data_IF_965259817083
#
_entry.id   IF_965259817083
#
_cell.length_a   1.000
_cell.length_b   1.000
_cell.length_c   1.000
_cell.angle_alpha   90.00
_cell.angle_beta   90.00
_cell.angle_gamma   90.00
#
_symmetry.space_group_name_H-M   'P 1'
#
loop_
_entity.id
_entity.type
_entity.pdbx_description
1 polymer ?
#
# COMPACT_ATOMS: atom_id res chain seq x y z
N UNK A 1 10.55 4.99 22.99
CA UNK A 1 9.43 5.13 22.32
C UNK A 1 8.30 4.08 23.04
N UNK A 2 7.04 4.55 22.54
CA UNK A 2 5.94 3.49 23.72
C UNK A 2 5.44 3.00 22.03
N UNK A 3 5.56 1.93 22.03
CA UNK A 3 5.30 0.67 21.01
C UNK A 3 3.96 -0.20 21.47
N UNK A 4 2.26 -0.07 20.51
CA UNK A 4 1.15 -0.43 20.93
C UNK A 4 0.45 -0.96 19.35
N UNK A 5 -0.25 -2.09 19.88
CA UNK A 5 -1.57 -2.69 19.14
C UNK A 5 -2.95 -2.10 19.52
N UNK A 6 -2.90 -1.36 18.19
CA UNK A 6 -4.70 -0.87 18.31
C UNK A 6 -5.68 -1.89 16.66
N UNK A 7 -6.67 -1.81 17.10
CA UNK A 7 -7.80 -2.68 16.00
C UNK A 7 -8.63 -1.44 15.29
N UNK A 8 -8.62 -1.76 13.70
CA UNK A 8 -9.59 -1.31 13.09
C UNK A 8 -10.54 -1.42 13.10
N UNK A 9 -11.58 -0.12 13.53
CA UNK A 9 -13.02 -0.25 13.67
C UNK A 9 -13.54 -0.56 15.15
N UNK A 10 -12.48 -0.86 15.84
CA UNK A 10 -12.55 -1.28 17.46
C UNK A 10 -13.33 0.13 18.30
N UNK A 11 -13.93 0.32 18.94
CA UNK A 11 -14.81 1.31 19.84
C UNK A 11 -13.30 1.07 20.88
N UNK A 12 -13.07 2.36 21.22
CA UNK A 12 -11.91 2.89 22.20
C UNK A 12 -12.66 3.87 23.28
N UNK A 13 -12.66 4.19 24.55
CA UNK A 13 -12.65 5.05 25.08
C UNK A 13 -11.59 5.79 25.08
N UNK A 14 -11.61 7.15 25.76
CA UNK A 14 -10.68 7.75 26.13
C UNK A 14 -9.95 7.48 27.29
N UNK A 15 -10.40 6.95 27.99
CA UNK A 15 -9.32 5.82 28.90
C UNK A 15 -8.51 4.87 28.47
N UNK A 16 -8.98 4.10 27.42
CA UNK A 16 -8.22 2.80 26.78
C UNK A 16 -7.22 3.75 25.74
N UNK A 17 -7.51 4.88 25.14
CA UNK A 17 -6.15 5.50 24.39
C UNK A 17 -5.44 6.25 25.42
N UNK A 18 -5.63 6.72 26.63
CA UNK A 18 -4.61 7.33 27.59
C UNK A 18 -3.64 5.60 27.90
N UNK A 19 -4.39 4.69 28.32
CA UNK A 19 -3.17 3.67 28.59
C UNK A 19 -2.86 3.14 27.48
N UNK A 20 -3.31 2.88 26.23
CA UNK A 20 -2.76 2.51 24.54
C UNK A 20 -0.96 4.12 24.79
N UNK A 21 -1.43 5.17 24.70
CA UNK A 21 -0.32 5.57 24.54
C UNK A 21 0.41 6.05 25.70
N UNK A 22 0.04 5.51 27.07
CA UNK A 22 0.65 5.85 28.52
C UNK A 22 0.89 7.16 28.65
N UNK A 23 -0.08 7.96 28.82
CA UNK A 23 0.02 9.02 28.88
C UNK A 23 -1.24 9.50 29.77
N UNK A 24 -1.05 10.72 30.47
CA UNK A 24 -2.17 11.27 31.42
C UNK A 24 -3.42 12.21 30.29
N UNK A 25 -4.54 11.99 30.52
CA UNK A 25 -5.72 12.79 29.58
C UNK A 25 -5.35 13.99 28.77
N UNK A 26 -4.15 14.95 29.79
CA UNK A 26 -3.82 16.06 29.56
C UNK A 26 -3.45 15.93 28.01
N UNK A 27 -2.15 14.66 27.82
CA UNK A 27 -1.40 14.54 26.89
C UNK A 27 -1.61 14.37 25.58
N UNK A 28 -2.84 13.30 26.11
CA UNK A 28 -2.92 12.66 25.19
C UNK A 28 -4.28 13.04 24.30
N UNK A 29 -5.00 14.18 25.10
CA UNK A 29 -5.88 14.75 24.02
C UNK A 29 -5.43 15.40 22.83
N UNK A 30 -4.33 16.33 22.93
CA UNK A 30 -3.46 16.88 21.82
C UNK A 30 -3.19 15.63 20.80
N UNK A 31 -2.82 14.29 21.33
CA UNK A 31 -2.63 13.67 19.78
C UNK A 31 -4.08 13.01 20.01
N UNK A 32 -5.05 13.09 20.36
CA UNK A 32 -6.14 12.57 19.80
C UNK A 32 -6.88 13.49 18.72
N UNK A 33 -6.67 14.47 19.03
CA UNK A 33 -6.93 15.88 17.91
C UNK A 33 -6.36 15.55 16.66
N UNK A 34 -4.84 15.61 16.69
CA UNK A 34 -3.88 15.12 15.77
C UNK A 34 -4.70 14.22 15.27
N UNK A 35 -4.87 13.00 15.90
CA UNK A 35 -4.90 11.39 14.74
C UNK A 35 -6.85 11.90 14.29
N UNK A 36 -7.61 12.52 15.04
CA UNK A 36 -8.77 12.98 14.41
C UNK A 36 -8.35 13.60 12.72
N UNK A 37 -7.85 14.95 13.14
CA UNK A 37 -7.40 15.72 11.87
C UNK A 37 -6.81 14.85 10.44
N UNK A 38 -6.36 13.66 10.82
CA UNK A 38 -5.36 13.28 10.00
C UNK A 38 -6.86 12.19 9.37
N UNK A 39 -7.75 12.32 10.22
CA UNK A 39 -8.67 11.11 9.64
C UNK A 39 -8.05 9.95 9.74
N UNK A 40 -7.23 9.38 10.84
CA UNK A 40 -6.87 7.91 11.23
C UNK A 40 -7.48 7.39 12.49
N UNK A 41 -8.11 8.63 12.91
CA UNK A 41 -9.30 8.08 14.33
C UNK A 41 -10.54 9.05 14.01
N UNK A 42 -11.79 8.62 14.54
CA UNK A 42 -13.06 9.25 14.29
C UNK A 42 -13.67 9.18 15.93
N UNK A 43 -14.78 10.05 15.89
CA UNK A 43 -15.40 9.82 17.36
C UNK A 43 -16.78 9.29 16.87
N UNK A 44 -17.32 8.38 17.61
CA UNK A 44 -18.81 7.93 18.01
C UNK A 44 -19.50 8.15 18.36
N UNK A 45 -21.04 8.81 19.23
CA UNK A 45 -21.48 8.79 20.13
C UNK A 45 -21.47 7.26 20.70
N UNK A 46 -21.03 7.48 22.16
CA UNK A 46 -21.07 5.82 23.24
C UNK A 46 -22.84 6.02 22.88
N UNK A 47 -22.91 4.84 22.80
CA UNK A 47 -24.21 3.98 23.00
C UNK A 47 -23.96 2.79 22.96
N UNK A 48 -25.37 2.05 23.49
CA UNK A 48 -25.41 0.68 23.56
C UNK A 48 -24.84 0.05 22.02
N UNK A 49 -25.94 0.47 21.27
CA UNK A 49 -26.16 0.12 19.66
C UNK A 49 -24.09 0.50 19.19
N UNK A 50 -23.45 1.23 19.66
CA UNK A 50 -22.50 1.21 18.99
C UNK A 50 -21.17 0.47 19.52
N UNK A 51 -21.63 0.18 20.52
CA UNK A 51 -20.20 -1.17 21.23
C UNK A 51 -20.36 -2.38 20.76
N UNK A 52 -22.16 -2.94 20.27
CA UNK A 52 -22.12 -4.30 19.33
C UNK A 52 -22.18 -4.01 17.94
N UNK A 53 -22.12 -3.27 18.01
CA UNK A 53 -21.79 -2.84 15.93
C UNK A 53 -20.46 -3.64 16.00
N UNK A 54 -20.55 -4.28 14.59
CA UNK A 54 -18.94 -4.46 14.11
C UNK A 54 -18.59 -3.90 12.75
N UNK A 55 -19.54 -3.40 12.56
CA UNK A 55 -18.36 -2.18 11.26
C UNK A 55 -19.21 -0.16 11.70
N UNK A 56 -18.41 0.31 11.22
CA UNK A 56 -18.90 1.73 11.50
C UNK A 56 -19.25 2.00 9.47
N UNK A 57 -20.75 3.09 10.39
CA UNK A 57 -21.76 3.81 8.91
C UNK A 57 -21.00 4.95 9.30
N UNK A 58 -21.37 5.85 7.89
CA UNK A 58 -20.73 6.79 7.59
C UNK A 58 -21.23 7.78 8.64
N UNK A 59 -22.77 7.80 8.70
CA UNK A 59 -23.77 8.41 9.29
C UNK A 59 -23.55 8.64 11.05
N UNK A 60 -22.28 7.78 11.46
CA UNK A 60 -22.37 7.44 12.80
C UNK A 60 -21.08 8.30 13.47
N UNK A 61 -20.74 9.03 12.09
CA UNK A 61 -19.29 9.59 12.49
C UNK A 61 -19.82 11.22 13.02
N UNK A 62 -19.29 11.42 14.42
CA UNK A 62 -19.80 12.62 14.74
C UNK A 62 -18.16 13.60 14.54
N UNK A 63 -18.46 14.60 14.36
CA UNK A 63 -17.61 16.23 14.31
C UNK A 63 -17.81 16.62 15.53
N UNK A 64 -17.22 16.23 16.90
CA UNK A 64 -17.17 16.14 18.18
C UNK A 64 -15.58 16.92 18.37
N UNK A 65 -15.28 17.80 18.89
CA UNK A 65 -14.24 18.51 19.88
C UNK A 65 -13.86 17.99 21.09
N UNK A 66 -12.91 17.17 21.23
CA UNK A 66 -12.19 16.32 22.18
C UNK A 66 -11.97 16.75 23.35
N UNK A 67 -12.73 16.88 24.55
CA UNK A 67 -12.84 17.67 26.15
C UNK A 67 -11.95 16.56 27.14
N UNK A 68 -11.64 16.85 28.17
CA UNK A 68 -11.35 16.04 29.18
C UNK A 68 -12.42 15.68 29.84
N UNK A 69 -12.43 14.46 30.22
CA UNK A 69 -13.30 13.43 31.25
C UNK A 69 -14.62 13.65 29.79
N UNK A 70 -14.82 13.93 28.74
CA UNK A 70 -15.97 13.16 28.14
C UNK A 70 -16.09 11.79 28.06
N UNK A 71 -16.97 10.62 28.72
CA UNK A 71 -17.34 9.51 28.25
C UNK A 71 -18.03 9.66 27.07
N UNK A 72 -18.80 10.65 26.81
CA UNK A 72 -20.19 10.89 25.52
C UNK A 72 -19.44 10.05 24.39
N UNK A 73 -18.42 10.04 24.20
CA UNK A 73 -17.64 9.24 23.24
C UNK A 73 -17.27 8.33 23.19
N UNK A 74 -16.94 7.07 21.86
CA UNK A 74 -15.71 6.30 21.31
C UNK A 74 -14.85 6.97 20.46
N UNK A 75 -13.75 6.50 20.75
CA UNK A 75 -13.06 6.75 19.44
C UNK A 75 -12.87 5.17 18.33
N UNK A 76 -12.53 5.58 16.83
CA UNK A 76 -12.75 4.36 16.18
C UNK A 76 -11.27 4.38 15.47
N UNK A 77 -10.40 3.71 14.79
CA UNK A 77 -9.33 3.76 14.43
C UNK A 77 -10.71 3.64 12.83
N UNK A 78 -10.06 4.14 11.68
CA UNK A 78 -10.49 3.80 10.61
C UNK A 78 -9.19 3.70 9.21
N UNK A 79 -8.13 3.52 10.07
CA UNK A 79 -6.98 3.39 9.21
C UNK A 79 -6.09 1.67 9.59
N UNK A 80 -5.83 1.06 8.77
CA UNK A 80 -4.86 -0.11 8.82
C UNK A 80 -3.41 0.00 8.10
N UNK A 81 -2.34 -0.37 9.57
CA UNK A 81 -0.86 0.25 8.75
C UNK A 81 -0.24 1.05 10.16
N UNK A 82 0.94 1.37 9.80
CA UNK A 82 1.88 2.06 11.15
C UNK A 82 1.18 3.63 11.88
N UNK A 83 1.00 3.99 12.80
CA UNK A 83 0.78 5.28 13.13
C UNK A 83 2.09 5.82 13.78
N UNK A 84 2.87 7.10 13.61
CA UNK A 84 3.87 7.42 14.58
C UNK A 84 3.53 8.66 14.62
N UNK A 85 3.32 9.33 16.41
CA UNK A 85 2.34 10.45 16.67
C UNK A 85 3.68 10.66 18.24
N UNK A 86 4.15 11.59 17.89
CA UNK A 86 5.04 12.27 18.68
C UNK A 86 5.76 11.50 20.03
N UNK A 87 6.22 10.85 19.44
CA UNK A 87 7.07 9.55 20.15
C UNK A 87 6.26 8.19 20.48
N UNK A 88 5.23 8.16 20.20
CA UNK A 88 4.16 6.68 19.85
C UNK A 88 3.82 6.27 18.85
N UNK A 89 4.31 4.88 18.63
CA UNK A 89 4.07 4.01 17.82
C UNK A 89 2.71 2.86 17.47
N UNK A 90 1.44 3.48 17.02
CA UNK A 90 -0.11 2.36 16.98
C UNK A 90 0.11 1.76 15.84
N UNK A 91 -0.04 0.31 16.16
CA UNK A 91 0.49 -0.47 14.94
C UNK A 91 -0.97 -1.42 14.59
N UNK A 92 -2.03 -0.25 13.64
CA UNK A 92 -3.14 -0.63 13.47
C UNK A 92 -3.58 -1.55 12.69
N UNK A 93 -4.21 -2.81 13.19
CA UNK A 93 -3.92 -4.43 12.25
C UNK A 93 -5.44 -4.10 11.72
N UNK A 94 -5.73 -4.75 11.00
CA UNK A 94 -7.27 -5.12 10.23
C UNK A 94 -8.63 -6.04 11.09
N UNK A 95 -9.52 -5.31 10.91
CA UNK A 95 -10.68 -5.97 12.02
C UNK A 95 -11.13 -7.16 11.78
N UNK A 96 -10.62 -7.74 10.69
CA UNK A 96 -11.04 -8.82 10.67
C UNK A 96 -10.68 -10.29 11.45
N UNK A 97 -9.42 -9.95 11.65
CA UNK A 97 -8.09 -10.18 13.05
C UNK A 97 -8.93 -10.18 14.32
N UNK A 98 -9.53 -10.99 14.81
CA UNK A 98 -10.42 -11.13 16.33
C UNK A 98 -9.85 -11.54 17.77
N UNK A 99 -9.50 -12.74 17.04
CA UNK A 99 -8.29 -13.99 18.15
C UNK A 99 -6.92 -14.24 17.71
N UNK A 100 -6.60 -13.39 17.03
CA UNK A 100 -5.21 -13.85 16.63
C UNK A 100 -3.62 -13.29 17.71
N UNK A 101 -3.12 -14.26 17.89
CA UNK A 101 -2.06 -14.95 18.83
C UNK A 101 -1.02 -14.02 18.51
N UNK A 102 -0.93 -13.87 17.17
CA UNK A 102 0.41 -13.63 16.44
C UNK A 102 0.05 -12.21 15.39
N UNK A 103 -0.30 -11.41 16.18
CA UNK A 103 -0.84 -9.64 15.28
C UNK A 103 0.43 -9.31 14.68
N UNK A 104 1.92 -9.23 15.25
CA UNK A 104 2.64 -8.99 14.83
C UNK A 104 3.35 -9.72 13.23
N UNK A 105 3.08 -10.84 13.09
CA UNK A 105 3.03 -11.35 11.70
C UNK A 105 2.19 -11.14 10.66
N UNK A 106 0.81 -11.15 11.47
CA UNK A 106 -0.14 -11.00 10.17
C UNK A 106 -0.58 -9.62 10.16
N UNK A 107 0.21 -8.31 10.65
CA UNK A 107 0.37 -7.21 10.20
C UNK A 107 1.80 -6.91 9.22
N UNK A 108 3.10 -7.85 9.64
CA UNK A 108 4.04 -7.80 8.71
C UNK A 108 3.47 -8.25 7.32
N UNK A 109 2.32 -9.27 7.52
CA UNK A 109 2.08 -9.44 5.66
C UNK A 109 1.09 -8.82 4.91
N UNK A 110 0.18 -7.66 5.95
CA UNK A 110 -0.48 -7.07 5.62
C UNK A 110 -0.04 -5.36 4.97
N UNK A 111 1.42 -5.30 5.85
CA UNK A 111 2.36 -3.99 5.51
C UNK A 111 3.02 -4.48 4.58
N UNK A 112 3.23 -5.35 3.15
CA UNK A 112 3.79 -6.19 2.52
C UNK A 112 2.59 -5.81 0.94
N UNK A 113 1.43 -6.23 1.41
CA UNK A 113 0.32 -6.62 0.91
C UNK A 113 0.34 -4.90 0.59
N UNK A 114 0.20 -3.90 1.52
CA UNK A 114 0.05 -2.41 1.28
C UNK A 114 0.94 -1.99 0.58
N UNK A 115 2.31 -2.18 0.48
CA UNK A 115 3.46 -1.92 -0.13
C UNK A 115 3.44 -2.37 -1.71
N UNK A 116 3.21 -3.31 -2.05
CA UNK A 116 2.66 -4.41 -3.33
C UNK A 116 1.85 -3.42 -3.60
N UNK A 117 0.43 -2.58 -3.19
CA UNK A 117 -0.43 -1.99 -3.94
C UNK A 117 -0.48 -0.53 -3.78
N UNK A 118 0.59 0.06 -2.77
CA UNK A 118 0.71 1.30 -2.97
C UNK A 118 1.87 1.64 -3.48
N UNK A 119 2.79 0.72 -4.27
CA UNK A 119 3.91 0.87 -5.34
C UNK A 119 4.01 2.05 -6.19
N UNK A 120 2.53 2.63 -6.77
CA UNK A 120 2.02 4.38 -7.74
C UNK A 120 2.02 5.00 -6.72
N UNK A 121 1.94 5.14 -5.85
CA UNK A 121 1.50 6.00 -4.73
C UNK A 121 2.36 6.97 -3.80
N UNK A 122 3.42 5.80 -3.40
CA UNK A 122 4.23 6.38 -2.13
C UNK A 122 5.39 7.16 -2.57
N UNK A 123 5.37 6.82 -3.49
CA UNK A 123 6.79 7.88 -4.33
C UNK A 123 6.20 9.26 -4.46
N UNK A 124 4.71 9.57 -5.06
CA UNK A 124 3.53 10.54 -4.75
C UNK A 124 3.51 11.67 -3.57
N UNK A 125 3.33 10.56 -2.67
CA UNK A 125 3.34 10.88 -0.82
C UNK A 125 4.50 11.59 -0.38
N UNK A 126 6.04 11.29 -0.92
CA UNK A 126 7.37 12.00 -0.36
C UNK A 126 7.42 12.79 -0.62
N UNK A 127 6.71 13.85 -1.73
CA UNK A 127 7.44 15.07 -2.33
C UNK A 127 6.28 16.42 -2.74
N UNK A 128 5.18 15.88 -2.24
CA UNK A 128 3.68 16.95 -2.47
C UNK A 128 3.72 17.16 -0.94
N UNK A 129 4.35 18.47 -1.15
CA UNK A 129 4.24 19.63 -0.59
C UNK A 129 3.00 20.72 -0.79
N UNK A 130 2.38 20.72 -2.13
CA UNK A 130 1.39 20.83 -2.32
C UNK A 130 -0.32 20.96 -2.35
N UNK A 131 -0.33 20.77 -1.05
CA UNK A 131 -1.63 20.53 -0.35
C UNK A 131 -1.45 20.62 0.96
N UNK A 132 -2.49 22.29 1.19
CA UNK A 132 -2.33 22.73 3.23
C UNK A 132 -2.54 21.73 4.38
N UNK A 133 -2.78 20.56 3.69
CA UNK A 133 -2.64 19.20 5.15
C UNK A 133 -1.72 18.19 5.07
N UNK A 134 -0.99 18.04 3.85
CA UNK A 134 -0.05 17.07 3.70
C UNK A 134 1.18 17.06 5.01
N UNK A 135 1.62 16.67 6.04
CA UNK A 135 2.41 16.32 7.06
C UNK A 135 3.46 15.61 6.03
N UNK A 136 4.79 16.10 6.51
CA UNK A 136 6.13 15.25 6.07
C UNK A 136 5.57 13.95 6.76
N UNK A 137 5.73 12.85 6.08
CA UNK A 137 6.35 11.87 6.11
C UNK A 137 7.28 11.18 6.38
N UNK A 138 7.98 11.58 7.58
CA UNK A 138 9.25 11.04 8.02
C UNK A 138 9.37 9.39 8.26
N UNK A 139 8.69 8.54 8.07
CA UNK A 139 8.72 6.94 8.64
C UNK A 139 9.01 6.90 6.68
N UNK A 140 8.11 7.06 5.63
CA UNK A 140 8.20 6.76 4.30
C UNK A 140 9.72 7.12 4.24
N UNK A 141 10.45 8.20 4.47
CA UNK A 141 11.76 8.79 4.06
C UNK A 141 12.30 7.80 4.65
N UNK A 142 12.64 7.16 6.06
CA UNK A 142 13.40 6.60 6.83
C UNK A 142 13.43 4.99 5.69
N UNK A 143 11.80 4.38 6.01
CA UNK A 143 12.03 3.51 4.89
C UNK A 143 12.53 3.28 3.53
N UNK A 144 12.57 4.55 2.57
CA UNK A 144 13.05 4.66 1.45
C UNK A 144 14.68 4.57 1.68
N UNK A 145 15.11 5.52 2.14
CA UNK A 145 16.61 5.09 2.86
C UNK A 145 17.26 3.79 2.82
N UNK A 146 16.69 2.72 3.51
CA UNK A 146 16.74 1.96 3.74
C UNK A 146 16.83 0.99 3.34
N UNK A 147 16.02 0.77 2.13
CA UNK A 147 15.28 -0.21 1.31
C UNK A 147 16.55 0.11 -0.12
N UNK A 148 16.33 1.86 -0.51
CA UNK A 148 17.80 1.83 -1.71
C UNK A 148 18.88 1.57 -1.02
N UNK A 149 19.59 1.53 -0.27
CA UNK A 149 20.81 1.08 0.54
C UNK A 149 20.86 -0.57 0.52
N UNK A 150 19.77 -1.49 0.72
CA UNK A 150 19.78 -2.74 0.83
C UNK A 150 19.98 -3.12 -0.87
N UNK A 151 19.32 -2.88 -1.67
CA UNK A 151 19.50 -2.80 -2.94
C UNK A 151 20.16 -2.30 -3.96
N UNK A 152 21.08 -1.24 -3.52
CA UNK A 152 21.64 -0.36 -4.58
C UNK A 152 23.10 -0.21 -3.44
N UNK A 153 23.38 -0.64 -2.35
CA UNK A 153 24.08 0.03 -1.57
C UNK A 153 24.09 1.51 -1.56
N UNK A 154 25.72 2.29 -0.75
CA UNK A 154 25.89 3.65 -0.48
C UNK A 154 26.28 4.55 -1.86
N UNK A 155 25.74 5.50 -1.61
CA UNK A 155 25.90 6.55 -1.89
C UNK A 155 27.35 6.63 -2.59
N UNK A 156 27.81 6.83 -3.87
CA UNK A 156 29.18 6.78 -4.36
C UNK A 156 29.84 7.44 -5.93
N UNK A 157 30.51 8.55 -5.27
CA UNK A 157 30.91 9.20 -7.02
C UNK A 157 32.33 8.25 -7.58
N UNK A 158 32.42 8.22 -8.42
CA UNK A 158 33.09 7.38 -9.05
C UNK A 158 34.05 8.76 -10.01
N UNK A 159 34.93 8.94 -9.44
CA UNK A 159 36.11 9.89 -10.62
C UNK A 159 36.95 9.20 -11.52
N UNK A 160 37.06 9.40 -12.58
CA UNK A 160 38.01 9.33 -14.03
C UNK A 160 39.14 9.48 -13.91
N UNK A 161 39.94 8.75 -13.18
CA UNK A 161 41.36 9.25 -12.78
C UNK A 161 42.52 8.60 -14.20
N UNK A 162 43.29 9.37 -14.52
CA UNK A 162 44.22 9.00 -15.75
C UNK A 162 45.65 8.03 -14.85
N UNK A 163 45.84 6.89 -14.98
CA UNK A 163 46.81 6.28 -14.51
C UNK A 163 48.06 6.08 -15.88
N UNK A 164 49.33 5.98 -15.47
CA UNK A 164 50.11 5.26 -16.53
C UNK A 164 50.45 3.63 -16.54
N UNK A 165 50.45 3.28 -17.45
CA UNK A 165 50.40 1.71 -17.81
C UNK A 165 49.35 1.11 -17.19
N UNK A 166 47.88 1.76 -16.75
CA UNK A 166 47.26 0.90 -16.27
C UNK A 166 46.47 -0.07 -16.72
N UNK A 167 45.38 -1.16 -16.51
CA UNK A 167 45.03 -2.23 -17.15
C UNK A 167 43.37 -1.44 -17.80
N UNK A 168 43.46 0.37 -17.26
CA UNK A 168 41.92 0.49 -17.82
C UNK A 168 42.04 0.79 -19.27
N UNK A 169 41.15 1.51 -20.18
CA UNK A 169 41.19 1.94 -21.47
C UNK A 169 42.06 2.84 -21.97
N UNK A 170 43.03 2.38 -22.59
CA UNK A 170 43.85 3.83 -23.18
C UNK A 170 43.73 4.90 -23.67
N UNK A 171 44.21 5.69 -23.35
CA UNK A 171 43.45 7.43 -24.26
C UNK A 171 44.57 7.74 -25.22
N UNK A 172 44.13 7.13 -26.19
CA UNK A 172 45.36 7.11 -27.40
C UNK A 172 45.42 8.49 -28.17
N UNK A 173 44.95 9.56 -27.68
CA UNK A 173 44.90 10.81 -28.30
C UNK A 173 46.06 11.43 -27.09
N UNK A 174 45.97 11.59 -25.60
CA UNK A 174 46.72 11.63 -24.58
C UNK A 174 48.08 10.94 -24.24
N UNK A 175 47.77 9.75 -24.95
CA UNK A 175 49.31 8.92 -25.11
C UNK A 175 50.38 9.63 -26.07
N UNK A 176 49.33 9.72 -27.14
CA UNK A 176 50.28 10.30 -28.46
C UNK A 176 50.78 11.46 -27.87
N UNK A 177 49.80 12.19 -27.58
CA UNK A 177 50.39 13.88 -27.79
C UNK A 177 51.74 14.32 -26.05
N UNK A 178 50.98 13.52 -25.23
CA UNK A 178 51.59 13.66 -23.44
C UNK A 178 53.24 12.74 -23.58
N UNK A 179 52.88 11.47 -24.22
CA UNK A 179 54.11 10.84 -23.90
C UNK A 179 55.06 10.46 -24.78
N UNK A 180 56.51 9.86 -25.03
CA UNK A 180 58.00 9.87 -26.13
C UNK A 180 57.19 8.63 -26.86
N UNK A 181 57.25 8.68 -27.95
CA UNK A 181 57.53 7.67 -29.12
C UNK A 181 59.01 7.24 -29.18
N UNK A 182 58.78 5.77 -29.35
CA UNK A 182 59.80 5.10 -29.82
C UNK A 182 59.58 4.41 -31.12
N UNK A 183 60.61 4.94 -32.23
CA UNK A 183 60.35 4.71 -33.68
C UNK A 183 61.49 3.25 -33.95
N UNK A 184 60.81 2.21 -34.15
CA UNK A 184 61.22 1.30 -34.87
C UNK A 184 60.66 0.96 -36.19
N UNK A 185 61.79 0.21 -37.31
CA UNK A 185 61.25 -0.12 -38.76
C UNK A 185 60.16 0.60 -39.31
N UNK A 186 60.36 2.38 -38.64
CA UNK A 186 59.16 3.34 -39.31
C UNK A 186 57.95 3.30 -38.93
N UNK A 187 57.58 2.71 -37.65
CA UNK A 187 56.51 2.36 -36.92
C UNK A 187 56.71 2.96 -35.25
N UNK A 188 55.64 3.53 -34.87
CA UNK A 188 55.85 4.52 -33.13
C UNK A 188 55.58 3.52 -32.49
N UNK A 189 56.34 3.22 -31.66
CA UNK A 189 55.93 1.85 -30.34
C UNK A 189 55.63 3.02 -28.99
N UNK A 190 54.67 3.09 -28.33
CA UNK A 190 54.40 3.99 -26.87
C UNK A 190 54.70 2.93 -25.97
N UNK A 191 55.59 2.87 -24.82
CA UNK A 191 55.86 2.30 -23.77
C UNK A 191 55.18 2.54 -22.62
N UNK A 192 54.92 4.03 -22.35
CA UNK A 192 54.19 4.72 -21.58
C UNK A 192 52.67 5.17 -21.99
N UNK A 193 51.75 4.18 -21.74
CA UNK A 193 50.37 4.67 -22.04
C UNK A 193 49.41 4.84 -21.02
N UNK A 194 48.83 6.05 -21.53
CA UNK A 194 48.00 6.66 -20.43
C UNK A 194 46.63 6.26 -20.30
N UNK A 195 46.44 5.87 -19.35
CA UNK A 195 45.25 4.76 -19.27
C UNK A 195 43.71 5.56 -18.18
N UNK A 196 42.66 5.45 -18.68
CA UNK A 196 41.19 5.80 -18.01
C UNK A 196 40.87 4.57 -16.80
N UNK A 197 41.55 5.17 -15.64
CA UNK A 197 40.48 4.10 -14.45
C UNK A 197 39.66 5.42 -13.75
N UNK A 198 38.51 4.51 -13.59
CA UNK A 198 37.35 5.10 -12.37
C UNK A 198 38.47 4.79 -11.24
N UNK A 199 38.20 5.45 -10.23
CA UNK A 199 38.20 5.73 -9.16
C UNK A 199 36.69 5.18 -7.94
N UNK A 200 36.52 4.81 -6.72
CA UNK A 200 35.75 5.34 -5.98
C UNK A 200 36.52 6.61 -5.01
N UNK A 201 35.48 7.32 -4.93
CA UNK A 201 36.04 8.32 -3.17
C UNK A 201 35.74 7.72 -2.35
N UNK A 202 36.44 6.87 -1.43
CA UNK A 202 35.88 6.56 -0.26
C UNK A 202 36.00 7.63 0.31
N UNK A 203 36.50 8.96 1.25
CA UNK A 203 36.19 9.89 1.90
C UNK A 203 34.85 10.98 1.21
N UNK A 204 34.42 10.69 -0.15
CA UNK A 204 33.38 11.49 -0.66
C UNK A 204 32.37 12.04 0.96
N UNK A 205 32.05 13.89 0.41
CA UNK A 205 31.37 14.28 1.59
C UNK A 205 29.86 13.57 1.56
N UNK A 206 29.50 12.98 0.70
CA UNK A 206 28.00 12.50 0.31
C UNK A 206 27.78 10.86 0.67
N UNK A 207 29.09 10.13 0.14
CA UNK A 207 29.26 8.91 0.60
C UNK A 207 29.02 9.46 2.46
N UNK A 208 29.81 9.39 3.12
CA UNK A 208 29.99 9.70 4.39
C UNK A 208 28.51 10.15 5.41
N UNK A 209 27.95 11.46 4.33
CA UNK A 209 26.71 11.92 4.98
C UNK A 209 25.70 10.60 4.55
N UNK A 210 25.52 9.92 4.03
CA UNK A 210 24.28 8.57 3.51
C UNK A 210 25.05 7.50 4.47
N UNK A 211 25.96 7.35 4.75
CA UNK A 211 26.36 6.04 5.80
C UNK A 211 25.42 6.59 7.47
N UNK A 212 26.20 7.84 7.67
CA UNK A 212 25.38 8.59 8.73
C UNK A 212 24.14 9.02 8.87
N UNK A 213 23.24 9.21 8.11
CA UNK A 213 22.31 9.56 8.11
C UNK A 213 21.48 7.57 7.41
N UNK A 214 21.88 6.71 7.01
CA UNK A 214 21.68 5.49 7.59
C UNK A 214 21.82 4.75 8.88
N UNK A 215 23.15 4.82 9.72
CA UNK A 215 23.08 4.51 10.85
C UNK A 215 21.98 5.63 11.79
N UNK A 216 21.62 6.35 11.72
CA UNK A 216 20.76 7.08 12.06
C UNK A 216 19.31 6.51 11.94
N UNK A 217 19.50 6.69 10.47
CA UNK A 217 17.71 5.92 10.51
C UNK A 217 17.15 4.52 10.99
N UNK A 218 18.29 4.03 10.85
CA UNK A 218 18.38 2.47 11.28
C UNK A 218 18.30 2.46 13.17
N UNK A 219 18.73 3.16 13.81
CA UNK A 219 18.84 3.75 14.91
C UNK A 219 17.04 3.77 15.45
N UNK A 220 16.80 5.18 14.51
CA UNK A 220 15.31 5.22 14.67
C UNK A 220 13.99 4.16 15.03
N UNK A 221 13.81 3.15 13.67
CA UNK A 221 13.50 2.52 13.12
C UNK A 221 13.64 1.48 14.19
N UNK A 222 14.51 1.32 14.78
CA UNK A 222 15.14 0.41 15.89
C UNK A 222 13.78 0.54 17.18
N UNK A 223 14.26 1.95 17.29
CA UNK A 223 14.04 1.98 19.04
C UNK A 223 11.98 2.35 18.52
N UNK A 224 11.50 2.68 17.22
CA UNK A 224 10.45 1.93 17.19
C UNK A 224 9.88 1.01 17.04
N UNK A 225 10.49 0.12 17.45
CA UNK A 225 10.73 -1.39 17.15
C UNK A 225 9.63 -1.55 15.59
N UNK A 226 10.10 -0.83 14.45
CA UNK A 226 9.63 -1.05 13.14
C UNK A 226 10.33 -1.91 12.30
N UNK A 227 12.01 -2.07 12.76
CA UNK A 227 12.88 -3.00 11.71
C UNK A 227 12.66 -4.56 11.88
N UNK A 228 11.78 -5.21 12.69
CA UNK A 228 11.29 -6.46 12.48
C UNK A 228 9.47 -6.36 11.46
N UNK A 229 9.03 -5.33 11.66
CA UNK A 229 7.81 -5.32 11.29
C UNK A 229 7.96 -5.20 9.62
N UNK A 230 8.95 -3.86 9.46
CA UNK A 230 9.29 -4.26 8.14
C UNK A 230 9.90 -5.55 7.06
N UNK A 231 10.73 -6.25 8.30
CA UNK A 231 12.01 -7.01 7.71
C UNK A 231 13.16 -6.49 7.50
N UNK A 232 13.36 -5.11 7.90
CA UNK A 232 14.38 -4.55 7.80
C UNK A 232 15.56 -5.01 8.48
N UNK A 233 16.69 -5.35 8.45
CA UNK A 233 18.14 -5.78 9.03
C UNK A 233 18.43 -4.15 9.62
N UNK A 234 18.99 -3.96 10.79
CA UNK A 234 19.63 -3.24 11.38
C UNK A 234 20.98 -2.68 10.83
N UNK A 235 21.10 -1.48 10.66
CA UNK A 235 22.89 -1.08 10.07
C UNK A 235 23.34 -0.30 10.84
N UNK A 236 25.05 -0.18 11.17
CA UNK A 236 25.73 0.30 11.63
C UNK A 236 26.73 0.66 10.79
N UNK A 237 27.18 1.78 9.98
CA UNK A 237 28.26 2.67 9.09
C UNK A 237 29.85 3.24 9.55
N UNK A 238 28.51 3.86 10.53
CA UNK A 238 29.70 4.76 11.29
C UNK A 238 29.13 5.58 12.40
N UNK A 239 30.78 5.96 13.24
CA UNK A 239 30.16 6.40 14.10
C UNK A 239 30.65 8.24 14.29
N UNK A 240 30.19 8.79 12.80
CA UNK A 240 30.15 10.30 12.79
C UNK A 240 28.84 10.60 12.84
N UNK A 241 28.77 12.08 13.66
CA UNK A 241 27.36 12.48 13.70
C UNK A 241 27.37 13.50 13.06
N UNK A 242 26.01 13.78 12.63
CA UNK A 242 25.30 15.09 11.43
C UNK A 242 26.72 16.37 11.67
N UNK A 243 26.69 16.42 12.83
CA UNK A 243 27.19 17.84 13.53
C UNK A 243 29.09 17.41 12.56
N UNK A 244 29.28 16.60 12.37
CA UNK A 244 30.43 16.30 11.62
C UNK A 244 30.42 16.89 9.92
N UNK A 245 29.09 17.09 9.85
CA UNK A 245 29.46 17.38 8.12
C UNK A 245 28.72 19.32 8.10
N UNK A 246 29.05 20.01 9.33
CA UNK A 246 28.67 21.30 9.50
C UNK A 246 27.26 21.63 9.96
N UNK A 247 26.91 22.89 10.21
CA UNK A 247 25.02 23.35 10.29
C UNK A 247 24.17 22.70 8.94
N UNK A 248 23.30 22.69 9.51
CA UNK A 248 21.63 22.31 8.99
C UNK A 248 21.82 22.83 7.53
N UNK A 249 21.94 24.31 7.32
CA UNK A 249 22.21 25.12 6.16
C UNK A 249 23.35 24.60 4.94
N UNK A 250 24.22 24.38 6.03
CA UNK A 250 25.69 24.25 5.58
C UNK A 250 25.34 22.72 4.02
N UNK A 251 24.83 21.71 5.38
CA UNK A 251 24.55 20.17 4.51
C UNK A 251 23.53 20.35 3.34
N UNK A 252 22.54 21.21 3.84
CA UNK A 252 21.15 21.53 3.04
C UNK A 252 21.87 22.03 1.58
N UNK A 253 22.61 23.40 1.55
CA UNK A 253 23.38 23.97 0.82
C UNK A 253 24.54 23.04 -0.44
N UNK A 254 24.94 22.24 0.17
CA UNK A 254 26.03 21.46 -0.32
C UNK A 254 25.38 20.04 -1.29
N UNK A 255 24.33 19.79 -0.15
CA UNK A 255 22.99 18.93 -1.42
C UNK A 255 22.54 19.03 -2.31
N UNK A 256 22.03 20.81 -2.07
CA UNK A 256 21.72 21.13 -3.70
C UNK A 256 22.88 21.65 -4.51
N UNK A 257 23.68 21.83 -3.80
CA UNK A 257 24.99 22.07 -5.48
C UNK A 257 25.59 20.76 -5.88
N UNK A 258 25.21 19.71 -5.28
CA UNK A 258 25.63 18.46 -5.86
C UNK A 258 24.48 17.70 -6.79
N UNK A 259 22.97 18.27 -6.23
CA UNK A 259 22.08 17.78 -6.92
C UNK A 259 21.80 18.83 -8.37
N UNK A 260 22.50 19.95 -8.48
CA UNK A 260 22.56 20.65 -9.50
C UNK A 260 23.30 20.04 -10.73
N UNK A 261 24.33 19.22 -10.09
CA UNK A 261 25.31 18.52 -10.84
C UNK A 261 25.20 17.22 -11.29
N UNK A 262 24.50 16.46 -10.55
CA UNK A 262 23.88 15.36 -10.83
C UNK A 262 22.96 14.46 -11.49
N UNK A 263 22.86 13.81 -12.84
CA UNK A 263 22.67 13.72 -13.33
C UNK A 263 21.85 11.63 -13.57
N UNK A 264 22.48 11.81 -12.67
CA UNK A 264 21.72 10.06 -12.77
C UNK A 264 20.47 10.13 -11.19
N UNK A 265 19.27 9.69 -12.26
CA UNK A 265 17.89 9.37 -11.08
C UNK A 265 17.84 8.60 -9.53
N UNK A 266 18.55 7.59 -9.70
CA UNK A 266 18.94 7.06 -8.48
C UNK A 266 19.51 8.00 -7.25
N UNK A 267 20.47 8.51 -7.68
CA UNK A 267 21.65 9.41 -6.72
C UNK A 267 20.88 10.76 -6.23
N UNK A 268 19.96 11.48 -7.64
CA UNK A 268 19.03 12.75 -7.11
C UNK A 268 18.02 12.33 -5.99
N UNK A 269 17.50 11.24 -6.23
CA UNK A 269 16.60 10.53 -5.75
C UNK A 269 16.98 10.32 -3.97
N UNK A 270 18.33 9.58 -3.87
CA UNK A 270 18.50 9.74 -2.43
C UNK A 270 18.91 11.09 -2.20
N UNK A 271 20.21 12.03 -2.99
CA UNK A 271 20.28 13.57 -2.04
C UNK A 271 18.86 13.83 -1.60
N UNK A 272 17.65 14.12 -2.89
CA UNK A 272 16.55 14.53 -2.59
C UNK A 272 15.51 14.40 -1.26
N UNK A 273 15.69 12.95 -0.62
CA UNK A 273 15.52 12.22 0.58
C UNK A 273 16.25 12.70 1.72
N UNK A 274 18.02 12.74 1.69
CA UNK A 274 18.47 12.93 2.38
C UNK A 274 18.06 14.07 3.18
N UNK A 275 18.13 15.46 2.02
CA UNK A 275 17.61 16.54 2.48
C UNK A 275 16.21 16.68 2.63
N UNK A 276 15.28 16.35 2.26
CA UNK A 276 14.05 16.31 2.69
C UNK A 276 14.15 15.89 4.33
N UNK A 277 14.62 14.94 5.01
CA UNK A 277 15.37 14.50 6.41
C UNK A 277 15.86 15.46 6.92
N UNK A 278 17.17 15.94 6.67
CA UNK A 278 18.11 16.75 7.10
C UNK A 278 17.01 18.37 7.33
N UNK A 279 15.93 18.72 6.20
CA UNK A 279 15.20 20.12 6.40
C UNK A 279 14.29 20.22 6.95
N UNK A 280 14.13 19.00 7.47
CA UNK A 280 12.12 19.10 8.43
C UNK A 280 12.92 18.41 9.91
N UNK A 281 13.97 17.89 10.33
CA UNK A 281 15.06 17.94 11.48
C UNK A 281 14.94 16.24 12.02
N UNK A 282 14.78 15.67 11.18
CA UNK A 282 14.15 13.90 11.07
C UNK A 282 14.12 13.62 12.50
N UNK A 283 13.14 13.27 13.35
CA UNK A 283 13.19 12.64 14.47
C UNK A 283 11.73 12.26 15.02
N UNK A 284 11.46 11.16 14.98
CA UNK A 284 10.44 10.60 15.03
C UNK A 284 9.62 11.01 16.39
N UNK A 285 10.79 11.27 17.29
CA UNK A 285 10.11 11.82 18.96
C UNK A 285 9.46 13.43 18.65
N UNK A 286 9.71 14.11 17.48
CA UNK A 286 9.23 15.21 17.78
C UNK A 286 7.78 15.61 17.91
N UNK A 287 7.24 16.27 18.41
CA UNK A 287 6.13 16.79 18.77
C UNK A 287 5.01 17.06 18.22
N UNK A 288 5.29 17.53 16.78
CA UNK A 288 4.94 17.56 15.56
C UNK A 288 5.26 17.03 14.33
N UNK A 289 5.76 15.78 14.90
CA UNK A 289 5.87 14.45 13.72
C UNK A 289 4.34 13.74 13.98
N UNK A 290 4.28 13.53 12.59
CA UNK A 290 3.09 12.56 12.30
C UNK A 290 3.46 11.80 11.12
N UNK A 291 3.92 10.85 11.36
CA UNK A 291 3.73 9.71 10.43
C UNK A 291 2.88 8.30 10.11
N UNK A 292 2.62 8.49 8.51
CA UNK A 292 1.39 7.46 8.72
C UNK A 292 1.97 6.48 7.60
N UNK A 293 2.00 4.84 7.53
CA UNK A 293 2.19 4.35 6.71
C UNK A 293 0.81 3.03 6.92
N UNK A 294 0.17 2.90 5.53
CA UNK A 294 -0.91 2.31 5.76
C UNK A 294 -2.09 3.04 4.74
N UNK A 295 -3.44 2.96 5.52
CA UNK A 295 -4.59 3.03 4.21
C UNK A 295 -6.03 3.37 5.24
N UNK A 296 -6.87 4.21 4.95
CA UNK A 296 -8.11 4.31 5.65
C UNK A 296 -8.98 3.78 4.48
N UNK A 297 -8.67 2.85 3.55
CA UNK A 297 -9.58 2.14 2.34
C UNK A 297 -9.28 0.82 2.29
N UNK A 298 -9.37 -0.10 3.61
CA UNK A 298 -8.73 -1.38 3.70
C UNK A 298 -9.74 -2.11 2.85
N UNK A 299 -10.84 -1.97 3.02
CA UNK A 299 -11.55 -2.53 1.85
C UNK A 299 -11.30 -2.59 0.43
N UNK A 300 -11.00 -1.68 -0.04
CA UNK A 300 -10.61 -1.27 -1.65
C UNK A 300 -9.30 -2.18 -1.61
N UNK A 301 -8.15 -2.41 -0.46
CA UNK A 301 -6.98 -3.14 -0.69
C UNK A 301 -7.60 -4.92 -1.10
N UNK A 302 -8.53 -4.85 0.09
CA UNK A 302 -9.42 -6.90 -0.11
C UNK A 302 -9.89 -6.58 -1.24
N UNK A 303 -10.84 -5.89 -1.92
CA UNK A 303 -11.25 -5.64 -3.48
C UNK A 303 -10.01 -6.49 -4.25
N UNK A 304 -9.29 -5.25 -4.60
CA UNK A 304 -7.83 -5.76 -5.65
C UNK A 304 -7.28 -6.70 -4.96
N UNK A 305 -7.10 -7.30 -4.14
CA UNK A 305 -6.35 -8.81 -3.70
C UNK A 305 -7.40 -9.53 -4.59
N UNK A 306 -8.81 -9.76 -4.16
CA UNK A 306 -9.81 -10.62 -4.35
C UNK A 306 -9.73 -10.89 -6.25
N UNK A 307 -9.77 -9.08 -6.48
CA UNK A 307 -9.79 -9.42 -7.91
C UNK A 307 -8.34 -10.00 -8.88
N UNK A 308 -7.24 -9.23 -8.46
CA UNK A 308 -5.94 -9.90 -8.42
C UNK A 308 -5.53 -11.65 -8.38
N UNK A 309 -6.60 -12.18 -7.32
CA UNK A 309 -6.30 -13.20 -7.53
C UNK A 309 -7.14 -14.74 -7.67
N UNK A 310 -8.19 -13.82 -8.29
CA UNK A 310 -9.53 -14.84 -9.14
C UNK A 310 -9.63 -14.51 -10.27
N UNK A 311 -8.78 -13.69 -11.06
CA UNK A 311 -8.17 -13.35 -12.28
C UNK A 311 -9.32 -13.00 -12.88
N UNK A 312 -9.49 -12.00 -12.41
CA UNK A 312 -10.81 -10.45 -12.87
C UNK A 312 -10.64 -10.56 -14.28
N UNK A 313 -11.65 -10.71 -15.19
CA UNK A 313 -11.71 -10.17 -16.74
C UNK A 313 -12.83 -9.07 -16.70
N UNK A 314 -13.03 -8.43 -16.09
CA UNK A 314 -13.98 -7.12 -15.98
C UNK A 314 -13.46 -6.66 -17.32
N UNK A 315 -11.58 -5.84 -17.38
CA UNK A 315 -11.21 -5.25 -18.16
C UNK A 315 -10.76 -5.85 -19.43
N UNK A 316 -10.98 -7.16 -19.71
CA UNK A 316 -10.73 -8.00 -20.71
C UNK A 316 -11.76 -7.57 -21.94
N UNK A 317 -10.79 -7.44 -23.23
CA UNK A 317 -11.64 -7.76 -24.43
C UNK A 317 -12.69 -8.70 -24.54
N UNK A 318 -13.83 -8.01 -25.22
CA UNK A 318 -14.66 -9.88 -25.45
C UNK A 318 -14.23 -10.40 -26.40
N UNK A 319 -13.06 -10.44 -27.19
CA UNK A 319 -12.42 -11.48 -28.30
C UNK A 319 -11.68 -11.88 -27.59
N UNK A 320 -10.78 -11.80 -26.63
CA UNK A 320 -10.15 -12.41 -25.77
C UNK A 320 -10.81 -13.50 -24.69
N UNK A 321 -11.63 -12.84 -24.20
CA UNK A 321 -12.46 -13.80 -23.59
C UNK A 321 -12.73 -15.40 -23.91
N UNK A 322 -12.20 -16.42 -22.72
CA UNK A 322 -12.17 -17.77 -22.82
C UNK A 322 -13.80 -17.97 -23.08
N UNK A 323 -14.91 -18.29 -24.33
CA UNK A 323 -16.45 -18.12 -24.31
C UNK A 323 -16.54 -19.56 -24.30
N UNK A 324 -17.44 -20.08 -23.97
CA UNK A 324 -17.75 -21.74 -24.51
C UNK A 324 -18.32 -21.74 -26.43
N UNK A 325 -18.43 -20.39 -26.84
CA UNK A 325 -18.69 -20.48 -27.86
C UNK A 325 -18.30 -19.06 -28.59
N UNK A 326 -18.22 -19.22 -29.81
CA UNK A 326 -17.32 -17.86 -30.73
C UNK A 326 -18.58 -16.58 -30.35
N UNK A 327 -17.60 -15.61 -29.94
CA UNK A 327 -18.48 -14.40 -29.91
C UNK A 327 -19.26 -14.29 -30.57
N UNK A 328 -20.66 -14.08 -30.55
CA UNK A 328 -21.72 -13.53 -31.44
C UNK A 328 -21.56 -12.24 -32.59
N UNK A 329 -21.82 -11.72 -33.78
CA UNK A 329 -21.38 -11.08 -34.14
C UNK A 329 -21.91 -9.10 -34.01
N UNK A 330 -23.39 -9.38 -33.23
CA UNK A 330 -24.03 -8.35 -32.66
C UNK A 330 -23.14 -7.63 -31.30
N UNK A 331 -21.76 -8.12 -31.05
CA UNK A 331 -20.73 -7.88 -29.74
C UNK A 331 -19.69 -7.18 -30.59
N UNK A 332 -19.04 -6.33 -30.54
CA UNK A 332 -17.86 -5.46 -30.75
C UNK A 332 -16.65 -6.40 -30.16
N UNK A 333 -16.14 -7.09 -30.70
CA UNK A 333 -14.50 -7.69 -29.74
C UNK A 333 -13.74 -6.90 -29.50
N UNK A 334 -13.57 -5.32 -29.62
CA UNK A 334 -12.69 -4.71 -28.67
C UNK A 334 -13.70 -4.22 -27.44
N UNK A 335 -14.53 -3.97 -27.31
CA UNK A 335 -15.39 -3.48 -26.32
C UNK A 335 -14.90 -4.20 -24.99
N UNK A 336 -14.50 -4.01 -23.67
CA UNK A 336 -14.54 -4.74 -22.56
C UNK A 336 -15.52 -5.21 -22.11
N UNK A 337 -15.69 -6.56 -21.39
CA UNK A 337 -16.82 -6.83 -20.42
C UNK A 337 -17.43 -5.91 -19.85
N UNK A 338 -16.85 -5.29 -18.89
CA UNK A 338 -17.23 -4.05 -18.44
C UNK A 338 -18.37 -3.09 -18.70
N UNK A 339 -17.75 -2.86 -20.15
CA UNK A 339 -18.33 -2.08 -21.18
C UNK A 339 -20.01 -2.28 -21.37
N UNK A 340 -20.06 -3.62 -21.05
CA UNK A 340 -21.77 -4.40 -21.29
C UNK A 340 -23.07 -3.79 -20.74
N UNK A 341 -21.97 -3.31 -19.25
CA UNK A 341 -22.91 -3.07 -18.52
C UNK A 341 -23.91 -1.41 -18.75
N UNK A 342 -24.68 -1.70 -18.89
CA UNK A 342 -25.59 -0.19 -19.90
C UNK A 342 -25.73 1.26 -19.06
N UNK A 343 -25.35 2.10 -19.50
CA UNK A 343 -25.50 3.54 -18.75
C UNK A 343 -27.06 4.21 -18.53
N UNK A 344 -27.39 4.92 -17.58
CA UNK A 344 -28.88 5.06 -17.45
C UNK A 344 -29.39 5.99 -18.34
N UNK A 345 -30.21 6.23 -19.22
CA UNK A 345 -30.40 6.70 -20.29
C UNK A 345 -31.57 8.07 -19.87
N UNK A 346 -31.07 9.46 -19.82
CA UNK A 346 -32.17 10.43 -18.88
C UNK A 346 -32.51 10.76 -20.20
N UNK A 347 -34.20 10.71 -20.34
CA UNK A 347 -35.14 10.68 -21.27
C UNK A 347 -35.32 12.38 -21.95
N UNK A 348 -35.46 12.82 -21.03
CA UNK A 348 -35.27 14.61 -20.54
C UNK A 348 -34.23 15.15 -21.64
N UNK A 349 -32.73 14.57 -21.70
CA UNK A 349 -31.81 15.44 -22.38
C UNK A 349 -31.51 14.35 -23.79
N UNK A 350 -31.75 13.07 -23.60
CA UNK A 350 -31.41 11.84 -24.57
C UNK A 350 -30.10 11.45 -24.32
N UNK A 351 -29.65 11.77 -23.31
CA UNK A 351 -28.18 11.39 -22.82
C UNK A 351 -27.79 10.40 -21.63
N UNK A 352 -27.07 9.20 -21.74
CA UNK A 352 -26.09 8.20 -20.49
C UNK A 352 -25.38 9.36 -19.87
N UNK A 353 -26.14 8.76 -18.88
CA UNK A 353 -25.13 9.37 -17.11
C UNK A 353 -23.34 8.07 -17.84
N UNK A 354 -22.62 9.33 -17.13
CA UNK A 354 -21.32 8.44 -16.83
C UNK A 354 -21.16 7.02 -16.25
N UNK A 355 -21.60 7.22 -14.98
CA UNK A 355 -21.80 5.69 -13.84
C UNK A 355 -22.81 4.87 -14.09
N UNK A 356 -22.06 3.77 -13.85
CA UNK A 356 -23.15 2.71 -14.29
C UNK A 356 -23.11 1.80 -12.75
N UNK A 357 -23.52 0.23 -12.84
CA UNK A 357 -23.31 -0.83 -11.94
C UNK A 357 -21.57 -0.76 -12.55
N UNK A 358 -20.96 -1.38 -10.89
CA UNK A 358 -19.23 -1.42 -10.48
C UNK A 358 -19.37 -2.51 -10.19
N UNK A 359 -19.13 -3.61 -10.50
CA UNK A 359 -19.32 -4.95 -10.24
C UNK A 359 -17.60 -5.09 -9.97
N UNK A 360 -17.05 -5.92 -8.73
CA UNK A 360 -15.66 -5.71 -8.27
C UNK A 360 -14.53 -6.45 -9.50
N UNK A 361 -15.42 -7.89 -9.56
CA UNK A 361 -14.75 -8.61 -10.35
C UNK A 361 -15.34 -9.76 -11.10
N UNK A 362 -15.13 -10.17 -12.15
CA UNK A 362 -15.99 -11.32 -12.98
C UNK A 362 -15.01 -12.64 -13.41
N UNK A 363 -14.76 -13.71 -12.98
CA UNK A 363 -14.03 -14.60 -13.65
C UNK A 363 -14.61 -15.88 -14.66
N UNK A 364 -13.91 -15.75 -15.77
CA UNK A 364 -14.21 -16.75 -16.95
C UNK A 364 -13.56 -18.15 -16.83
N UNK A 365 -14.06 -19.38 -17.02
CA UNK A 365 -13.08 -20.43 -16.95
C UNK A 365 -14.37 -21.55 -17.49
N UNK A 366 -13.97 -22.34 -17.53
CA UNK A 366 -14.59 -23.88 -17.74
C UNK A 366 -16.11 -23.77 -18.23
N UNK A 367 -16.45 -22.56 -19.02
CA UNK A 367 -18.13 -22.40 -19.05
C UNK A 367 -19.07 -21.95 -18.18
N UNK A 368 -18.35 -21.64 -16.77
CA UNK A 368 -18.80 -21.22 -16.03
C UNK A 368 -18.59 -19.44 -16.05
N UNK A 369 -19.33 -18.51 -15.82
CA UNK A 369 -19.91 -17.49 -15.33
C UNK A 369 -19.98 -17.07 -13.82
N UNK A 370 -18.48 -16.65 -13.12
CA UNK A 370 -18.39 -16.36 -11.66
C UNK A 370 -18.43 -14.67 -11.58
N UNK A 371 -19.25 -14.43 -10.87
CA UNK A 371 -19.52 -12.59 -10.14
C UNK A 371 -19.31 -12.23 -8.73
N UNK A 372 -18.13 -12.08 -8.76
CA UNK A 372 -17.11 -11.96 -7.26
C UNK A 372 -17.57 -10.54 -6.70
N UNK A 373 -17.83 -10.45 -5.37
CA UNK A 373 -18.36 -9.09 -4.80
C UNK A 373 -17.27 -9.16 -3.49
N UNK A 374 -16.10 -8.63 -2.82
CA UNK A 374 -15.36 -8.39 -2.05
C UNK A 374 -15.96 -7.65 -1.27
N UNK A 375 -16.34 -7.96 0.15
CA UNK A 375 -17.31 -8.12 1.17
C UNK A 375 -16.06 -7.44 2.64
N UNK A 376 -15.55 -6.72 3.34
CA UNK A 376 -14.62 -6.29 3.81
C UNK A 376 -15.52 -6.19 4.89
N UNK A 377 -15.89 -7.21 5.71
CA UNK A 377 -17.18 -7.54 7.00
C UNK A 377 -16.30 -8.45 7.73
N UNK A 378 -17.26 -7.91 8.79
CA UNK A 378 -16.98 -8.73 10.21
C UNK A 378 -18.07 -9.47 9.96
N UNK A 379 -18.56 -10.69 9.65
CA UNK A 379 -19.83 -10.75 9.43
C UNK A 379 -20.35 -12.20 10.58
N UNK A 380 -21.06 -12.46 11.27
CA UNK A 380 -21.56 -13.32 11.91
C UNK A 380 -22.37 -14.45 11.39
N UNK A 381 -22.51 -15.23 10.78
CA UNK A 381 -22.95 -16.28 10.21
C UNK A 381 -23.61 -17.72 10.88
N UNK A 382 -23.94 -17.75 11.48
CA UNK A 382 -24.11 -18.74 12.71
C UNK A 382 -25.44 -19.17 12.29
N UNK A 383 -25.60 -20.65 12.78
CA UNK A 383 -26.96 -21.47 12.49
C UNK A 383 -28.09 -21.07 13.74
N UNK A 384 -29.20 -21.12 13.14
CA UNK A 384 -30.37 -20.46 14.42
C UNK A 384 -29.84 -19.44 15.01
N UNK A 385 -29.18 -18.40 14.37
CA UNK A 385 -28.70 -16.90 15.04
C UNK A 385 -29.01 -16.25 13.97
N UNK A 386 -29.66 -14.88 14.40
CA UNK A 386 -29.91 -13.60 13.48
C UNK A 386 -28.53 -13.29 12.73
N UNK A 387 -28.41 -13.26 11.69
CA UNK A 387 -27.05 -12.22 11.00
C UNK A 387 -26.98 -11.23 11.74
N UNK A 388 -25.63 -10.75 12.06
CA UNK A 388 -24.82 -9.83 12.58
C UNK A 388 -23.64 -9.21 11.90
N UNK A 389 -23.66 -7.98 11.19
CA UNK A 389 -22.84 -7.71 10.61
C UNK A 389 -22.64 -8.02 9.31
N UNK A 390 -23.62 -8.56 8.58
CA UNK A 390 -24.13 -8.78 7.34
C UNK A 390 -24.28 -7.91 5.98
N UNK A 391 -23.45 -7.97 5.04
CA UNK A 391 -23.65 -6.74 3.98
C UNK A 391 -25.23 -6.72 3.97
N UNK A 392 -25.18 -4.64 3.67
CA UNK A 392 -26.63 -4.68 3.57
C UNK A 392 -27.81 -5.25 2.45
N UNK A 393 -28.67 -4.81 2.43
CA UNK A 393 -30.23 -5.07 1.50
C UNK A 393 -29.23 -4.25 0.08
N UNK A 394 -28.79 -3.10 -0.07
CA UNK A 394 -27.95 -2.75 -1.12
C UNK A 394 -26.72 -3.29 -1.61
N UNK A 395 -25.90 -4.26 -0.76
CA UNK A 395 -25.23 -4.53 -1.80
C UNK A 395 -25.73 -6.07 -2.10
N UNK A 396 -26.69 -6.99 -1.51
CA UNK A 396 -27.56 -8.06 -1.82
C UNK A 396 -28.08 -7.74 -3.12
N UNK A 397 -28.74 -6.48 -3.46
CA UNK A 397 -29.37 -6.01 -4.30
C UNK A 397 -28.42 -5.72 -5.83
N UNK A 398 -26.89 -4.91 -4.94
CA UNK A 398 -26.09 -4.87 -6.35
C UNK A 398 -25.82 -5.84 -7.21
N UNK A 399 -25.63 -7.20 -6.51
CA UNK A 399 -25.05 -8.68 -6.34
C UNK A 399 -25.77 -8.93 -7.96
N UNK A 400 -27.45 -9.18 -7.59
CA UNK A 400 -28.03 -9.67 -8.22
C UNK A 400 -28.61 -9.08 -9.89
N UNK A 401 -28.30 -7.58 -9.62
CA UNK A 401 -28.26 -6.51 -10.79
C UNK A 401 -26.90 -6.63 -11.51
N UNK A 402 -26.12 -7.29 -11.17
CA UNK A 402 -24.85 -7.57 -12.00
C UNK A 402 -24.34 -8.79 -12.83
N UNK A 403 -25.32 -9.60 -11.98
CA UNK A 403 -25.81 -11.29 -13.25
C UNK A 403 -26.68 -10.63 -13.93
N UNK A 404 -27.95 -9.77 -13.47
CA UNK A 404 -28.83 -9.61 -14.43
C UNK A 404 -28.32 -8.32 -15.72
N UNK A 405 -27.45 -8.24 -15.62
CA UNK A 405 -26.53 -7.14 -16.57
C UNK A 405 -26.26 -7.58 -17.65
N UNK A 406 -25.28 -8.86 -17.22
CA UNK A 406 -24.95 -9.74 -18.15
C UNK A 406 -25.69 -10.52 -18.75
N UNK A 407 -27.17 -10.76 -18.30
CA UNK A 407 -28.02 -12.18 -18.32
C UNK A 407 -27.91 -12.58 -20.32
N UNK A 408 -28.13 -11.40 -20.90
CA UNK A 408 -28.16 -11.45 -22.15
C UNK A 408 -26.97 -12.10 -22.50
N UNK A 409 -25.78 -11.61 -22.65
CA UNK A 409 -24.25 -11.92 -22.66
C UNK A 409 -24.49 -13.64 -22.45
N UNK A 410 -24.56 -14.04 -21.07
CA UNK A 410 -24.45 -15.20 -20.59
C UNK A 410 -25.10 -16.17 -21.63
N UNK A 411 -26.28 -15.56 -21.48
CA UNK A 411 -27.32 -16.95 -22.60
C UNK A 411 -26.76 -16.71 -23.77
N UNK A 412 -26.42 -16.09 -24.52
CA UNK A 412 -26.29 -15.85 -25.95
C UNK A 412 -24.61 -16.49 -26.50
N UNK A 413 -24.10 -16.83 -24.98
CA UNK A 413 -22.58 -17.25 -25.24
C UNK A 413 -22.76 -18.63 -24.86
N UNK A 414 -23.77 -19.54 -24.10
CA UNK A 414 -24.33 -20.78 -23.53
C UNK A 414 -22.87 -20.97 -21.95
N UNK A 415 -23.13 -19.73 -21.89
CA UNK A 415 -22.02 -20.41 -20.51
C UNK A 415 -23.69 -21.45 -19.32
N UNK A 416 -22.62 -22.36 -19.22
CA UNK A 416 -23.17 -23.77 -18.21
C UNK A 416 -23.42 -23.60 -16.86
N UNK A 417 -22.87 -22.15 -16.10
CA UNK A 417 -23.27 -22.21 -14.93
C UNK A 417 -22.88 -20.73 -14.51
N UNK A 418 -23.63 -20.22 -13.92
CA UNK A 418 -23.68 -18.60 -13.47
C UNK A 418 -23.60 -18.97 -11.77
N UNK A 419 -22.69 -18.46 -11.04
CA UNK A 419 -22.90 -18.19 -9.80
C UNK A 419 -22.16 -17.04 -9.10
N UNK A 420 -23.39 -16.31 -8.07
CA UNK A 420 -23.18 -15.09 -7.37
C UNK A 420 -22.47 -15.65 -6.06
N UNK A 421 -21.39 -15.09 -5.85
CA UNK A 421 -20.42 -15.24 -4.59
C UNK A 421 -19.76 -14.10 -3.74
N UNK A 422 -19.82 -13.52 -2.57
CA UNK A 422 -19.25 -12.78 -1.65
C UNK A 422 -18.30 -13.46 -1.06
N UNK A 423 -16.93 -12.83 -1.40
CA UNK A 423 -15.96 -12.79 -0.93
C UNK A 423 -15.21 -12.02 0.23
N UNK A 424 -15.17 -12.32 1.89
CA UNK A 424 -14.93 -12.10 2.98
C UNK A 424 -14.03 -12.22 3.50
N UNK A 425 -12.39 -11.79 4.05
CA UNK A 425 -11.64 -11.59 4.30
C UNK A 425 -12.11 -12.65 6.34
N UNK A 426 -11.42 -13.26 6.20
CA UNK A 426 -10.78 -14.53 7.81
C UNK A 426 -9.88 -14.83 8.36
N UNK A 427 -9.41 -14.47 9.72
CA UNK A 427 -8.32 -15.08 10.38
C UNK A 427 -8.39 -16.65 10.30
N UNK A 428 -8.78 -17.42 10.62
CA UNK A 428 -9.11 -18.71 10.00
C UNK A 428 -7.90 -19.08 8.72
N UNK A 429 -7.77 -20.34 9.18
CA UNK A 429 -6.68 -21.08 8.23
C UNK A 429 -7.13 -21.99 6.84
N UNK A 430 -9.02 -22.08 6.84
CA UNK A 430 -9.47 -23.12 6.00
C UNK A 430 -10.64 -21.88 5.27
N UNK A 431 -10.99 -22.06 4.23
CA UNK A 431 -12.21 -21.41 3.16
C UNK A 431 -13.32 -21.76 4.06
N UNK A 432 -14.32 -21.27 4.96
CA UNK A 432 -15.67 -21.61 5.28
C UNK A 432 -16.83 -21.03 4.42
N UNK A 433 -17.78 -21.84 4.48
CA UNK A 433 -18.79 -21.93 3.63
C UNK A 433 -19.63 -21.50 4.32
N UNK A 434 -20.64 -20.07 4.57
CA UNK A 434 -20.99 -19.41 5.44
C UNK A 434 -22.67 -19.30 4.48
N UNK A 435 -23.05 -20.22 3.83
CA UNK A 435 -24.14 -20.74 3.36
C UNK A 435 -24.60 -19.52 2.02
N UNK A 436 -25.50 -19.18 2.23
CA UNK A 436 -26.22 -18.38 0.69
C UNK A 436 -27.38 -17.24 1.03
N UNK A 437 -27.05 -15.93 0.47
CA UNK A 437 -28.43 -14.81 0.71
C UNK A 437 -29.24 -14.97 -0.40
N UNK A 438 -30.27 -15.37 -0.20
CA UNK A 438 -31.61 -15.20 -1.28
C UNK A 438 -33.13 -14.44 -0.81
N UNK A 439 -33.06 -13.87 -2.38
CA UNK A 439 -34.58 -13.15 -1.85
C UNK A 439 -36.06 -13.72 -3.24
N UNK A 440 -36.17 -14.59 -2.74
CA UNK A 440 -37.21 -15.08 -3.59
C UNK A 440 -37.73 -14.22 -5.08
N UNK A 441 -38.27 -13.09 -4.84
CA UNK A 441 -38.07 -11.99 -5.49
C UNK A 441 -37.17 -12.00 -6.58
N UNK A 442 -35.81 -12.19 -6.64
CA UNK A 442 -34.68 -12.30 -7.30
C UNK A 442 -34.56 -13.60 -8.07
N UNK A 443 -34.50 -14.66 -7.25
CA UNK A 443 -34.62 -16.25 -7.61
C UNK A 443 -36.14 -16.39 -8.95
N UNK A 444 -37.02 -15.45 -8.55
CA UNK A 444 -38.06 -15.59 -9.71
C UNK A 444 -37.81 -15.25 -10.95
N UNK A 445 -36.97 -14.29 -11.24
CA UNK A 445 -36.61 -14.02 -12.30
C UNK A 445 -35.26 -14.62 -12.71
N UNK A 446 -34.82 -15.72 -12.59
CA UNK A 446 -33.76 -16.86 -13.05
C UNK A 446 -32.54 -16.38 -12.53
N UNK A 447 -32.37 -15.51 -11.57
CA UNK A 447 -31.11 -15.04 -10.99
C UNK A 447 -30.51 -16.15 -9.70
N UNK A 448 -29.22 -16.41 -9.66
CA UNK A 448 -28.61 -17.42 -8.69
C UNK A 448 -28.87 -16.88 -7.35
N UNK A 449 -28.68 -17.26 -6.57
CA UNK A 449 -29.02 -16.94 -5.02
C UNK A 449 -27.02 -17.13 -5.14
N UNK A 450 -26.60 -16.05 -3.97
CA UNK A 450 -25.21 -15.46 -3.46
C UNK A 450 -24.78 -16.27 -2.27
N UNK A 451 -23.78 -17.14 -3.02
CA UNK A 451 -23.01 -17.84 -2.15
C UNK A 451 -22.10 -16.91 -1.10
N UNK A 452 -22.00 -16.96 0.22
CA UNK A 452 -21.26 -16.30 1.24
C UNK A 452 -20.09 -17.33 1.26
N UNK A 453 -18.38 -16.90 0.97
CA UNK A 453 -17.41 -17.47 1.28
C UNK A 453 -16.77 -16.87 2.35
N UNK A 454 -15.98 -17.31 3.58
CA UNK A 454 -15.13 -16.53 4.04
C UNK A 454 -13.50 -17.38 3.43
N UNK A 455 -12.78 -16.26 2.87
CA UNK A 455 -11.62 -16.17 2.29
C UNK A 455 -10.49 -16.41 3.50
N UNK A 456 -9.50 -17.23 4.35
CA UNK A 456 -8.25 -17.02 4.83
C UNK A 456 -7.56 -15.71 3.92
N UNK A 457 -7.71 -14.93 4.79
CA UNK A 457 -7.13 -13.43 4.45
C UNK A 457 -5.33 -13.66 4.15
N UNK A 458 -4.64 -14.47 5.25
CA UNK A 458 -3.10 -15.07 4.82
C UNK A 458 -2.56 -15.78 3.35
N UNK A 459 -3.99 -16.53 3.21
CA UNK A 459 -3.48 -16.96 2.04
C UNK A 459 -4.28 -16.25 0.82
N UNK A 460 -4.93 -15.39 0.87
CA UNK A 460 -5.29 -14.43 -0.02
C UNK A 460 -3.96 -13.70 -0.50
N UNK A 461 -3.43 -13.66 0.67
CA UNK A 461 -2.22 -12.26 0.59
C UNK A 461 -1.31 -13.21 -0.10
N UNK A 462 -0.93 -14.42 0.46
CA UNK A 462 0.01 -15.22 0.21
C UNK A 462 0.19 -15.67 -1.71
N UNK A 463 -1.22 -15.56 -2.05
CA UNK A 463 -1.10 -15.72 -3.42
C UNK A 463 -1.15 -14.59 -4.29
N UNK A 464 -1.56 -13.14 -3.78
CA UNK A 464 -1.58 -11.94 -4.20
C UNK A 464 -0.02 -11.76 -4.01
N UNK A 465 0.63 -11.57 -3.04
CA UNK A 465 2.30 -11.11 -2.80
C UNK A 465 3.23 -12.15 -3.78
N UNK A 466 2.76 -13.50 -3.99
CA UNK A 466 3.15 -14.28 -5.15
C UNK A 466 3.04 -14.05 -6.72
N UNK A 467 2.10 -13.63 -6.93
CA UNK A 467 1.45 -13.07 -8.25
C UNK A 467 0.55 -14.17 -9.11
N UNK A 468 0.38 -15.40 -7.67
CA UNK A 468 -0.23 -16.60 -8.18
C UNK A 468 -2.15 -16.64 -8.44
N UNK A 469 -2.09 -16.90 -9.65
CA UNK A 469 -3.89 -16.71 -9.29
C UNK A 469 -4.35 -18.55 -8.81
N UNK A 470 -5.79 -18.20 -7.48
CA UNK A 470 -6.12 -19.06 -6.70
C UNK A 470 -7.39 -19.66 -8.08
N UNK A 471 -7.17 -21.17 -7.61
CA UNK A 471 -8.21 -21.76 -8.70
C UNK A 471 -9.45 -21.58 -7.69
N UNK A 472 -10.62 -21.23 -8.34
CA UNK A 472 -12.01 -20.77 -8.14
C UNK A 472 -12.76 -22.34 -7.50
N UNK A 473 -12.68 -23.10 -8.15
CA UNK A 473 -13.39 -24.31 -7.81
C UNK A 473 -12.91 -24.83 -6.64
N UNK A 474 -11.79 -24.26 -5.47
CA UNK A 474 -11.89 -24.66 -4.18
C UNK A 474 -12.51 -23.66 -2.80
N UNK A 475 -13.35 -23.27 -3.78
CA UNK A 475 -14.36 -21.84 -3.16
C UNK A 475 -15.71 -23.45 -3.11
N UNK A 476 -15.80 -24.37 -3.46
CA UNK A 476 -16.92 -25.03 -3.91
C UNK A 476 -18.36 -24.68 -4.03
N UNK A 477 -18.12 -23.49 -5.51
CA UNK A 477 -19.56 -22.82 -5.99
C UNK A 477 -20.17 -23.72 -6.27
#
# INVERSE_FOLDING_TARGET
MISEFVREQQRYTQKDLCRILDCLEEKAIPLIRKLKEFGVLKAVRASDHQRDMSNLLDEDIEVADVEVGEDEYYYVFTFVGVIVVAGHVLKCYPKYLLHSNQLKEELRQVLKVLEKYNTKEQIVRMFNDSSESSAFNLLAVLLFLLQDYFENGVYNNTEDIIESNGSGKILWDKTINETFTMLSNNRPYYTDLQTRKRITDDFDYFKRLHECILTRASEELRDAELLDLFEITGVDLTEEELDDFGDKEFILYRIEKELNTQFNTRKQLVLKTIYAYIYHSGNLYDTDCLSLFGTNSFNLVWEGICADIMDNQLNVRLGALPLPIPLKAEYDKNQRLVDLIEKPLWTVTGKTANDTLKPDLISIRDGQFIIFDAKYYNAQLERDCVPKGQPGIESVTKQYLYQLAYQKFINDHGFITVKNCFLMPTEKMAIEDRGEASMEILSNLGLQNIKVRFLPAKIAYEYYLSGRKMDADILAL
#
